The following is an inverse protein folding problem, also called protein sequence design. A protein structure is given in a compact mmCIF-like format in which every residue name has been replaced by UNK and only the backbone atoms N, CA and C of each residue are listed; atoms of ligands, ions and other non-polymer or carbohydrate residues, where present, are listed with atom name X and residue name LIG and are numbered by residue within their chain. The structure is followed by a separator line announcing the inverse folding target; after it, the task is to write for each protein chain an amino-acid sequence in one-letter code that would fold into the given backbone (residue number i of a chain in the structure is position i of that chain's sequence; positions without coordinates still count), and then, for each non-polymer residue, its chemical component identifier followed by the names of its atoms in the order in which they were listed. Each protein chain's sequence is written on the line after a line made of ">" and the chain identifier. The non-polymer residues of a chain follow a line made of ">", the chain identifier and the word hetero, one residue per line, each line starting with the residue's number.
data_IF_123048271133
#
_entry.id   IF_123048271133
#
_cell.length_a   1.000
_cell.length_b   1.000
_cell.length_c   1.000
_cell.angle_alpha   90.00
_cell.angle_beta   90.00
_cell.angle_gamma   90.00
#
_symmetry.space_group_name_H-M   'P 1'
#
loop_
_entity.id
_entity.type
_entity.pdbx_description
1 polymer ?
#
# COMPACT_ATOMS: atom_id res chain seq x y z
N UNK A 1 -17.38 -3.76 25.40
CA UNK A 1 -15.60 -2.58 25.12
C UNK A 1 -15.70 -1.00 24.72
N UNK A 2 -15.42 -0.05 24.85
CA UNK A 2 -15.55 0.94 24.30
C UNK A 2 -14.48 0.97 22.68
N UNK A 3 -15.23 1.81 21.97
CA UNK A 3 -15.12 1.74 20.38
C UNK A 3 -13.59 3.24 20.65
N UNK A 4 -12.50 2.33 19.36
CA UNK A 4 -11.42 2.28 19.72
C UNK A 4 -11.70 4.16 19.17
N UNK A 5 -10.30 5.10 19.80
CA UNK A 5 -10.40 6.43 19.46
C UNK A 5 -8.98 7.17 19.39
N UNK A 6 -8.54 8.22 18.60
CA UNK A 6 -7.70 9.00 18.63
C UNK A 6 -7.78 10.23 18.94
N UNK A 7 -6.57 10.53 19.90
CA UNK A 7 -6.45 11.86 20.06
C UNK A 7 -5.49 12.45 19.01
N UNK A 8 -5.81 13.50 18.31
CA UNK A 8 -5.06 14.10 17.24
C UNK A 8 -4.98 15.68 17.75
N UNK A 9 -3.79 15.82 18.04
CA UNK A 9 -3.46 17.29 18.14
C UNK A 9 -2.80 17.81 17.22
N UNK A 10 -2.99 19.18 16.34
CA UNK A 10 -1.97 19.59 15.10
C UNK A 10 -1.76 20.87 15.89
N UNK A 11 -0.19 20.98 16.11
CA UNK A 11 0.33 22.07 16.08
C UNK A 11 0.50 23.04 15.27
N UNK A 12 1.04 24.89 15.50
CA UNK A 12 0.65 26.05 14.76
C UNK A 12 1.28 25.87 13.27
N UNK A 13 2.76 24.67 13.48
CA UNK A 13 3.32 24.13 12.01
C UNK A 13 2.50 23.15 11.07
N UNK A 14 1.43 22.67 11.69
CA UNK A 14 0.49 22.03 11.00
C UNK A 14 0.83 20.33 10.93
N UNK A 15 2.39 20.49 12.20
CA UNK A 15 2.27 18.91 12.54
C UNK A 15 1.43 17.84 13.56
N UNK A 16 1.27 16.78 13.03
CA UNK A 16 0.20 16.03 13.92
C UNK A 16 1.30 15.59 15.56
N UNK A 17 0.32 15.42 16.06
CA UNK A 17 0.51 14.59 17.51
C UNK A 17 -0.78 13.67 17.80
N UNK A 18 -0.60 12.18 17.70
CA UNK A 18 -1.48 11.37 17.85
C UNK A 18 -1.87 10.41 18.72
N UNK A 19 -2.41 10.04 19.68
CA UNK A 19 -2.55 9.69 20.78
C UNK A 19 -3.38 8.30 20.22
N UNK A 20 -3.06 6.88 20.36
CA UNK A 20 -4.16 6.17 19.79
C UNK A 20 -4.73 5.60 21.14
N UNK A 21 -6.05 4.78 21.29
CA UNK A 21 -6.92 4.33 22.17
C UNK A 21 -7.59 2.95 21.45
N UNK A 22 -6.49 1.69 21.26
CA UNK A 22 -6.91 0.61 20.67
C UNK A 22 -8.60 0.60 20.90
N UNK A 23 -9.33 0.38 22.53
CA UNK A 23 -10.18 -0.02 22.57
C UNK A 23 -10.83 -1.33 21.83
N UNK A 24 -11.77 -1.50 21.71
CA UNK A 24 -12.42 -2.68 20.56
C UNK A 24 -12.06 -2.96 19.62
N UNK A 25 -11.19 -2.06 18.69
CA UNK A 25 -10.63 -2.61 17.08
C UNK A 25 -9.31 -3.57 17.72
N UNK A 26 -8.87 -3.71 19.03
CA UNK A 26 -8.06 -4.74 19.76
C UNK A 26 -8.90 -6.31 20.11
N UNK A 27 -9.90 -6.58 19.96
CA UNK A 27 -10.92 -7.22 19.91
C UNK A 27 -11.11 -8.69 18.72
N UNK A 28 -10.55 -7.98 17.85
CA UNK A 28 -10.52 -9.23 16.75
C UNK A 28 -9.97 -10.43 16.66
N UNK A 29 -10.63 -11.59 16.50
CA UNK A 29 -10.03 -12.91 16.13
C UNK A 29 -9.93 -13.56 15.03
N UNK A 30 -9.03 -14.61 14.62
CA UNK A 30 -8.91 -14.85 13.40
C UNK A 30 -10.68 -15.30 12.93
N UNK A 31 -11.81 -15.49 13.63
CA UNK A 31 -13.15 -16.32 13.71
C UNK A 31 -13.53 -14.84 13.25
N UNK A 32 -13.28 -13.94 13.40
CA UNK A 32 -13.82 -12.32 13.06
C UNK A 32 -13.88 -12.50 11.61
N UNK A 33 -12.69 -12.71 10.70
CA UNK A 33 -11.72 -13.01 9.87
C UNK A 33 -12.61 -13.53 8.65
N UNK A 34 -12.70 -14.94 9.25
CA UNK A 34 -13.52 -15.67 8.46
C UNK A 34 -15.25 -15.62 8.14
N UNK A 35 -15.60 -15.14 9.15
CA UNK A 35 -17.01 -14.38 8.84
C UNK A 35 -16.96 -13.75 8.13
N UNK A 36 -16.01 -12.41 8.08
CA UNK A 36 -16.24 -11.58 7.11
C UNK A 36 -15.96 -11.77 5.84
N UNK A 37 -14.89 -12.88 5.37
CA UNK A 37 -14.84 -13.14 4.35
C UNK A 37 -15.53 -14.25 3.75
N UNK A 38 -16.47 -15.09 4.38
CA UNK A 38 -17.41 -16.11 4.27
C UNK A 38 -18.60 -15.67 2.81
N UNK A 39 -18.91 -14.48 2.90
CA UNK A 39 -19.75 -13.34 1.57
C UNK A 39 -18.55 -13.28 0.53
N UNK A 40 -17.34 -13.16 0.91
CA UNK A 40 -16.39 -12.81 -0.66
C UNK A 40 -16.50 -13.67 -1.68
N UNK A 41 -15.74 -13.61 -2.86
CA UNK A 41 -15.86 -14.08 -3.90
C UNK A 41 -14.14 -14.23 -4.66
N UNK A 42 -14.07 -15.28 -5.14
CA UNK A 42 -12.46 -14.98 -5.86
C UNK A 42 -12.33 -13.51 -6.55
N UNK A 43 -10.99 -13.16 -6.22
CA UNK A 43 -11.16 -11.79 -7.05
C UNK A 43 -10.96 -10.66 -5.64
N UNK A 44 -11.81 -10.34 -4.79
CA UNK A 44 -12.31 -9.47 -4.06
C UNK A 44 -11.40 -9.18 -3.39
N UNK A 45 -11.55 -7.61 -2.78
CA UNK A 45 -9.99 -7.25 -2.08
C UNK A 45 -10.22 -7.25 -0.75
N UNK A 46 -8.89 -7.47 0.11
CA UNK A 46 -8.77 -7.24 1.13
C UNK A 46 -7.86 -5.74 1.06
N UNK A 47 -8.54 -4.74 1.96
CA UNK A 47 -7.81 -3.30 2.19
C UNK A 47 -7.71 -3.87 4.11
N UNK A 48 -6.50 -3.51 4.38
CA UNK A 48 -5.79 -3.49 5.87
C UNK A 48 -4.78 -2.31 6.22
N UNK A 49 -5.30 -2.61 7.40
CA UNK A 49 -4.20 -1.36 7.92
C UNK A 49 -3.78 -1.86 9.69
N UNK A 50 -2.42 -1.61 10.22
CA UNK A 50 -1.95 -1.88 11.69
C UNK A 50 -2.73 -1.38 12.72
N UNK A 51 -4.03 -0.85 12.40
CA UNK A 51 -5.03 -0.33 13.77
C UNK A 51 -5.73 -1.63 14.51
N UNK A 52 -5.63 -2.46 14.44
CA UNK A 52 -6.55 -3.40 14.53
C UNK A 52 -5.58 -5.13 14.74
N UNK A 53 -6.02 -5.76 15.95
CA UNK A 53 -5.46 -7.35 15.78
C UNK A 53 -5.68 -8.29 14.80
N UNK A 54 -5.13 -9.41 14.44
CA UNK A 54 -5.18 -10.39 13.55
C UNK A 54 -4.91 -10.01 12.10
N UNK A 55 -3.87 -8.89 12.03
CA UNK A 55 -3.37 -8.43 10.31
C UNK A 55 -2.97 -9.73 9.86
N UNK A 56 -2.35 -10.80 10.33
CA UNK A 56 -1.47 -11.52 9.81
C UNK A 56 -2.46 -12.96 9.09
N UNK A 57 -3.47 -12.98 10.17
CA UNK A 57 -4.35 -13.96 10.08
C UNK A 57 -5.44 -13.92 9.19
N UNK A 58 -5.44 -12.42 9.12
CA UNK A 58 -6.25 -11.96 7.93
C UNK A 58 -5.84 -12.06 6.62
N UNK A 59 -4.82 -11.84 6.43
CA UNK A 59 -3.78 -11.99 4.89
C UNK A 59 -3.95 -13.50 4.90
N UNK A 60 -3.71 -14.53 5.62
CA UNK A 60 -3.46 -15.46 5.19
C UNK A 60 -4.79 -16.56 5.06
N UNK A 61 -5.80 -15.68 5.74
CA UNK A 61 -7.06 -16.47 5.05
C UNK A 61 -7.72 -15.85 3.93
N UNK A 62 -7.60 -14.82 3.61
CA UNK A 62 -7.58 -13.57 1.92
C UNK A 62 -7.53 -14.37 1.06
N UNK A 63 -5.77 -14.81 1.46
CA UNK A 63 -5.68 -15.48 0.23
C UNK A 63 -6.20 -17.11 -0.06
N UNK A 64 -6.15 -17.99 0.71
CA UNK A 64 -7.21 -19.00 0.83
C UNK A 64 -8.16 -18.54 -0.10
N UNK A 65 -9.04 -17.61 0.26
CA UNK A 65 -10.04 -17.32 0.24
C UNK A 65 -9.80 -16.51 -1.90
N UNK A 66 -9.13 -16.56 -2.41
CA UNK A 66 -8.41 -16.13 -3.17
C UNK A 66 -8.98 -14.48 -3.71
N UNK A 67 -8.41 -13.83 -2.70
CA UNK A 67 -8.41 -12.37 -2.38
C UNK A 67 -7.23 -11.68 -2.94
N UNK A 68 -7.38 -10.42 -3.54
CA UNK A 68 -6.45 -10.03 -3.85
C UNK A 68 -6.18 -8.74 -2.29
N UNK A 69 -4.57 -8.60 -1.78
CA UNK A 69 -4.60 -7.94 -0.76
C UNK A 69 -3.55 -6.60 -1.56
N UNK A 70 -4.60 -5.21 -0.51
CA UNK A 70 -3.51 -4.31 -0.57
C UNK A 70 -3.46 -3.99 1.02
N UNK A 71 -1.93 -3.63 1.04
CA UNK A 71 -1.88 -3.66 2.65
C UNK A 71 -1.17 -1.97 3.18
N UNK A 72 -1.84 -1.48 3.80
CA UNK A 72 -1.13 0.01 4.27
C UNK A 72 -0.73 -0.19 5.75
N UNK A 73 0.79 -0.80 6.16
CA UNK A 73 0.75 -1.14 7.52
C UNK A 73 1.28 0.00 8.37
N UNK A 74 -0.01 1.07 8.40
CA UNK A 74 0.15 2.29 9.24
C UNK A 74 -0.71 2.13 10.58
N UNK A 75 -0.21 2.19 11.49
CA UNK A 75 0.97 3.08 11.96
C UNK A 75 2.16 1.84 11.72
N UNK A 76 2.87 1.86 11.18
CA UNK A 76 4.54 0.92 11.06
C UNK A 76 4.81 0.67 12.58
N UNK A 77 4.57 -1.16 12.76
CA UNK A 77 5.11 -2.03 13.91
C UNK A 77 6.72 -2.11 13.75
N UNK A 78 7.24 -1.78 15.02
CA UNK A 78 8.82 -2.30 15.07
C UNK A 78 9.14 -3.41 14.60
N UNK A 79 8.92 -4.38 14.38
CA UNK A 79 8.95 -5.75 13.95
C UNK A 79 8.22 -6.64 13.18
N UNK A 80 7.80 -6.39 11.86
CA UNK A 80 7.16 -7.12 11.04
C UNK A 80 7.72 -8.28 10.54
N UNK A 81 8.95 -8.51 10.37
CA UNK A 81 9.56 -9.54 10.16
C UNK A 81 9.77 -10.46 10.97
N UNK A 82 9.56 -10.09 12.68
CA UNK A 82 9.93 -11.77 13.54
C UNK A 82 8.23 -11.70 14.06
N UNK A 83 7.41 -10.78 13.64
CA UNK A 83 6.30 -11.03 13.74
C UNK A 83 5.73 -12.16 12.96
N UNK A 84 6.39 -12.81 11.81
CA UNK A 84 6.02 -13.45 10.83
C UNK A 84 5.09 -13.35 10.19
N UNK A 85 4.72 -11.98 10.07
CA UNK A 85 4.22 -11.42 8.69
C UNK A 85 4.43 -11.69 7.62
N UNK A 86 2.91 -12.28 6.70
CA UNK A 86 2.54 -12.67 5.46
C UNK A 86 2.96 -11.86 4.23
N UNK A 87 4.19 -11.22 4.32
CA UNK A 87 4.28 -10.14 3.37
C UNK A 87 4.47 -10.90 1.76
N UNK A 88 4.57 -11.93 1.71
CA UNK A 88 5.00 -12.71 0.46
C UNK A 88 3.53 -12.96 -0.06
N UNK A 89 2.52 -13.27 0.99
CA UNK A 89 1.03 -12.91 0.19
C UNK A 89 0.40 -11.51 0.13
N UNK A 90 1.19 -10.55 -0.03
CA UNK A 90 0.49 -9.18 -0.06
C UNK A 90 0.93 -8.38 -1.78
N UNK A 91 -0.46 -8.31 -2.72
CA UNK A 91 -0.32 -7.74 -3.73
C UNK A 91 0.38 -6.66 -3.98
N UNK A 92 0.11 -5.64 -3.11
CA UNK A 92 0.10 -4.30 -3.42
C UNK A 92 0.46 -3.32 -1.76
N UNK A 93 1.86 -3.62 -1.48
CA UNK A 93 2.40 -2.62 -0.41
C UNK A 93 2.11 -1.47 -0.65
N UNK A 94 1.77 -0.45 0.44
CA UNK A 94 1.42 1.13 0.60
C UNK A 94 2.79 1.82 1.72
N UNK A 95 2.97 2.70 1.62
CA UNK A 95 3.82 2.50 2.90
C UNK A 95 3.91 4.48 2.23
N UNK A 96 4.46 5.18 3.40
CA UNK A 96 4.87 6.56 3.41
C UNK A 96 6.52 6.65 3.72
N UNK A 97 7.03 7.81 3.37
CA UNK A 97 8.76 7.85 3.26
C UNK A 97 9.05 7.17 4.94
N UNK A 98 8.40 7.54 6.00
CA UNK A 98 9.12 7.34 7.42
C UNK A 98 8.79 5.50 7.14
N UNK A 99 7.80 4.71 6.98
CA UNK A 99 7.45 3.33 7.12
C UNK A 99 8.14 2.69 5.83
N UNK A 100 8.80 3.25 5.07
CA UNK A 100 9.33 2.18 4.00
C UNK A 100 10.43 2.15 4.73
N UNK A 101 11.39 3.34 5.48
CA UNK A 101 12.51 3.63 5.67
C UNK A 101 12.82 2.66 7.13
N UNK A 102 11.66 2.23 7.79
CA UNK A 102 11.90 1.62 9.21
C UNK A 102 11.15 -0.02 8.52
N UNK A 103 10.47 -0.32 7.74
CA UNK A 103 10.50 -1.74 7.40
C UNK A 103 12.06 -1.90 6.66
N UNK A 104 12.26 -0.47 5.87
CA UNK A 104 13.68 -1.47 4.72
C UNK A 104 14.43 -1.55 6.09
N UNK A 105 14.88 -1.36 7.00
CA UNK A 105 15.75 -0.82 8.72
C UNK A 105 15.77 -2.65 8.96
N UNK A 106 14.96 -3.33 8.58
CA UNK A 106 14.54 -4.80 8.90
C UNK A 106 15.28 -6.01 8.47
N UNK A 107 15.15 -5.59 7.40
CA UNK A 107 16.03 -6.33 6.18
C UNK A 107 17.55 -6.31 6.32
N UNK A 108 18.51 -6.86 6.72
CA UNK A 108 19.86 -7.68 6.02
C UNK A 108 20.03 -7.05 4.70
N UNK A 109 20.95 -6.16 4.55
CA UNK A 109 21.38 -6.25 3.22
C UNK A 109 20.86 -4.83 2.62
N UNK A 110 19.56 -4.34 2.93
CA UNK A 110 19.14 -2.61 2.63
C UNK A 110 19.79 -1.78 4.02
N UNK A 111 21.07 -0.94 3.19
CA UNK A 111 21.78 0.55 3.86
C UNK A 111 20.66 1.33 3.51
N UNK A 112 19.81 1.86 4.90
CA UNK A 112 18.96 3.09 4.94
C UNK A 112 19.94 4.24 5.09
N UNK A 113 21.17 4.23 5.64
CA UNK A 113 22.17 4.91 5.97
C UNK A 113 22.69 6.04 5.19
N UNK A 114 23.15 5.25 3.70
CA UNK A 114 23.81 5.96 3.00
C UNK A 114 23.01 6.61 1.57
N UNK A 115 21.66 6.44 1.83
CA UNK A 115 20.44 6.70 1.06
C UNK A 115 20.18 8.28 1.41
N UNK A 116 20.38 9.20 0.03
CA UNK A 116 19.62 10.59 0.64
C UNK A 116 18.05 10.26 0.87
N UNK A 117 17.36 11.04 1.08
CA UNK A 117 16.22 11.16 1.71
C UNK A 117 15.12 11.55 0.45
N UNK A 118 15.73 11.11 -0.79
CA UNK A 118 15.07 11.06 -1.99
C UNK A 118 14.99 9.78 -2.83
N UNK A 119 15.92 9.08 -2.41
CA UNK A 119 16.60 7.39 -2.71
C UNK A 119 15.48 6.40 -2.42
N UNK A 120 13.95 6.97 -2.38
CA UNK A 120 13.22 6.13 -2.08
C UNK A 120 12.84 4.62 -3.05
N UNK A 121 12.91 5.16 -4.22
CA UNK A 121 12.67 4.12 -5.60
C UNK A 121 13.80 2.98 -5.42
N UNK A 122 15.12 3.45 -4.92
CA UNK A 122 15.92 2.29 -4.92
C UNK A 122 16.22 1.69 -3.65
N UNK A 123 15.40 2.25 -2.53
CA UNK A 123 15.11 1.23 -1.12
C UNK A 123 13.91 0.56 -1.80
N UNK A 124 13.10 1.19 -1.84
CA UNK A 124 11.20 0.08 -2.45
C UNK A 124 11.68 -0.68 -3.02
N UNK A 125 12.62 -0.60 -3.99
CA UNK A 125 13.30 -1.65 -5.31
C UNK A 125 13.91 -2.95 -4.40
N UNK A 126 15.00 -2.29 -3.63
CA UNK A 126 15.80 -3.24 -2.73
C UNK A 126 14.71 -3.83 -1.77
N UNK A 127 13.88 -3.40 -1.28
CA UNK A 127 12.50 -4.02 -0.74
C UNK A 127 11.73 -4.96 -1.10
N UNK A 128 11.50 -4.56 -2.51
CA UNK A 128 11.11 -5.98 -3.23
C UNK A 128 11.30 -6.94 -3.88
N UNK A 129 12.31 -7.27 -3.29
CA UNK A 129 13.35 -8.63 -3.53
C UNK A 129 13.36 -9.32 -2.85
N UNK A 130 13.07 -8.75 -1.32
CA UNK A 130 12.91 -9.54 -0.44
C UNK A 130 11.35 -9.99 0.09
N UNK A 131 10.15 -8.89 -0.98
CA UNK A 131 9.08 -9.30 -0.49
C UNK A 131 8.56 -9.92 -2.01
N UNK A 132 7.12 -11.17 -1.83
CA UNK A 132 6.44 -11.11 -2.85
C UNK A 132 5.55 -10.43 -3.12
N UNK A 133 5.64 -9.23 -2.97
CA UNK A 133 4.65 -8.44 -3.26
C UNK A 133 4.97 -7.65 -4.88
N UNK A 134 4.22 -7.80 -5.42
CA UNK A 134 4.10 -7.11 -7.16
C UNK A 134 4.14 -5.92 -7.46
N UNK A 135 3.72 -5.02 -6.33
CA UNK A 135 3.19 -3.63 -6.34
C UNK A 135 3.93 -3.14 -5.03
N UNK A 136 4.56 -2.00 -4.96
CA UNK A 136 5.21 -1.13 -3.68
C UNK A 136 4.75 0.48 -4.03
N UNK A 137 4.11 1.08 -3.40
CA UNK A 137 4.02 2.26 -3.66
C UNK A 137 4.43 3.17 -2.25
N UNK A 138 5.29 4.25 -3.09
CA UNK A 138 5.73 5.07 -1.91
C UNK A 138 5.29 6.37 -1.81
N UNK A 139 4.34 6.80 -0.80
CA UNK A 139 3.48 8.17 -0.84
C UNK A 139 4.34 9.44 0.20
N UNK A 140 4.75 10.45 -0.63
CA UNK A 140 5.44 11.12 -0.38
C UNK A 140 5.03 12.42 -0.01
N UNK A 141 3.98 12.88 0.77
CA UNK A 141 3.49 13.93 0.97
C UNK A 141 3.46 14.95 0.21
N UNK A 142 3.84 16.36 0.13
CA UNK A 142 3.38 17.21 -0.60
C UNK A 142 4.40 17.10 -1.71
N UNK A 143 5.05 16.13 -2.31
CA UNK A 143 6.04 15.83 -3.74
C UNK A 143 5.28 14.56 -4.22
N UNK A 144 4.47 13.88 -3.85
CA UNK A 144 3.10 13.24 -4.86
C UNK A 144 3.41 11.73 -4.22
N UNK A 145 3.88 10.82 -5.00
CA UNK A 145 4.07 9.48 -4.82
C UNK A 145 5.03 8.35 -5.84
N UNK A 146 5.60 7.72 -5.78
CA UNK A 146 5.81 6.53 -6.71
C UNK A 146 5.84 5.47 -5.90
N UNK A 147 5.34 4.55 -7.53
CA UNK A 147 4.91 3.25 -7.92
C UNK A 147 5.98 2.47 -8.53
N UNK A 148 6.32 1.12 -7.91
CA UNK A 148 6.81 -0.04 -8.36
C UNK A 148 6.07 -0.86 -8.89
N UNK A 149 6.39 -1.45 -10.16
CA UNK A 149 5.41 -2.55 -10.42
C UNK A 149 6.09 -3.93 -11.59
N UNK A 150 6.10 -4.94 -10.53
CA UNK A 150 7.04 -5.87 -11.59
C UNK A 150 6.19 -6.57 -12.47
N UNK A 151 6.35 -6.35 -13.49
CA UNK A 151 6.25 -7.65 -14.95
C UNK A 151 6.15 -8.72 -14.64
N UNK A 152 5.21 -9.58 -14.97
CA UNK A 152 5.23 -10.92 -14.90
C UNK A 152 5.92 -10.83 -16.74
N UNK A 153 7.37 -11.48 -16.31
CA UNK A 153 8.03 -12.16 -18.04
C UNK A 153 6.93 -13.70 -18.28
N UNK A 154 6.52 -13.50 -19.77
CA UNK A 154 5.69 -14.74 -20.03
C UNK A 154 6.27 -15.97 -19.67
N UNK A 155 7.26 -16.31 -19.27
CA UNK A 155 8.43 -17.36 -19.05
C UNK A 155 8.17 -17.61 -17.60
N UNK A 156 7.80 -18.38 -16.65
CA UNK A 156 8.21 -19.66 -16.29
C UNK A 156 6.81 -20.15 -15.36
N UNK A 157 7.29 -21.58 -15.55
CA UNK A 157 6.41 -22.48 -14.17
C UNK A 157 6.54 -21.99 -12.89
N UNK A 158 5.85 -22.43 -12.13
CA UNK A 158 5.76 -22.70 -10.42
C UNK A 158 6.96 -22.04 -9.82
N UNK A 159 6.82 -21.11 -9.25
CA UNK A 159 7.94 -21.12 -8.38
C UNK A 159 8.51 -22.20 -7.16
N UNK A 160 8.95 -22.59 -6.98
CA UNK A 160 9.24 -24.13 -5.89
C UNK A 160 9.35 -23.60 -4.71
N UNK A 161 8.31 -23.81 -4.11
CA UNK A 161 8.54 -23.95 -2.56
C UNK A 161 10.00 -24.34 -1.81
N UNK A 162 10.50 -24.08 -1.41
CA UNK A 162 11.82 -24.36 -1.00
C UNK A 162 11.86 -25.03 0.39
N UNK A 163 12.01 -26.44 0.50
CA UNK A 163 11.88 -27.43 0.82
C UNK A 163 13.53 -27.35 1.51
N UNK A 164 14.21 -26.84 2.35
CA UNK A 164 15.27 -27.62 2.70
C UNK A 164 16.39 -27.72 2.21
N UNK A 165 17.52 -26.95 2.12
CA UNK A 165 19.01 -27.33 1.82
C UNK A 165 19.84 -27.47 2.67
N UNK A 166 20.53 -29.22 2.67
CA UNK A 166 21.78 -29.46 3.49
C UNK A 166 22.67 -29.22 2.10
N UNK A 167 23.58 -28.48 2.16
CA UNK A 167 24.79 -28.05 1.17
C UNK A 167 25.15 -28.89 0.49
N UNK A 168 25.91 -28.10 -1.20
CA UNK A 168 26.93 -28.19 -1.68
C UNK A 168 27.34 -27.25 -2.59
N UNK A 169 28.25 -26.47 -2.60
CA UNK A 169 28.77 -25.86 -3.94
C UNK A 169 28.64 -26.52 -4.76
N UNK A 170 28.21 -25.55 -6.14
CA UNK A 170 28.75 -25.33 -6.97
C UNK A 170 28.49 -23.79 -8.28
N UNK A 171 29.30 -23.80 -8.65
CA UNK A 171 28.99 -22.55 -9.29
C UNK A 171 28.80 -22.85 -10.61
N UNK A 172 27.47 -21.83 -10.72
CA UNK A 172 27.04 -21.88 -12.17
C UNK A 172 26.78 -20.26 -12.25
N UNK A 173 27.12 -19.72 -13.35
CA UNK A 173 26.49 -18.54 -13.25
C UNK A 173 25.01 -18.18 -13.71
N UNK A 174 24.66 -17.06 -12.41
CA UNK A 174 23.46 -17.07 -12.67
C UNK A 174 22.84 -16.33 -13.79
N UNK A 175 21.83 -16.60 -14.78
CA UNK A 175 21.15 -16.21 -15.34
C UNK A 175 20.57 -15.46 -15.03
N UNK A 176 20.63 -13.94 -14.84
CA UNK A 176 19.68 -12.64 -14.37
C UNK A 176 18.68 -13.04 -15.38
N UNK A 177 17.55 -13.58 -14.80
CA UNK A 177 15.87 -13.59 -14.82
C UNK A 177 15.91 -12.06 -14.29
N UNK A 178 15.79 -11.14 -15.40
CA UNK A 178 15.61 -9.60 -15.10
C UNK A 178 13.92 -9.33 -14.92
N UNK A 179 13.24 -9.74 -13.91
CA UNK A 179 11.64 -9.01 -13.61
C UNK A 179 12.10 -7.77 -13.80
N UNK A 180 11.35 -7.40 -14.78
CA UNK A 180 11.66 -5.98 -15.42
C UNK A 180 10.38 -5.03 -14.23
N UNK A 181 10.80 -4.08 -13.66
CA UNK A 181 10.17 -3.19 -12.52
C UNK A 181 10.26 -2.23 -13.52
N UNK A 182 8.84 -1.73 -13.20
CA UNK A 182 8.31 -0.43 -14.44
C UNK A 182 8.35 0.43 -12.74
N UNK A 183 8.92 1.77 -12.87
CA UNK A 183 8.70 3.02 -12.15
C UNK A 183 7.23 4.05 -12.49
N UNK A 184 6.90 4.42 -11.66
CA UNK A 184 5.83 5.40 -12.08
C UNK A 184 5.94 6.57 -10.78
N UNK A 185 6.07 7.69 -11.57
CA UNK A 185 5.93 8.98 -10.55
C UNK A 185 5.19 9.57 -10.55
N UNK A 186 4.44 10.19 -9.79
CA UNK A 186 3.01 10.93 -9.52
C UNK A 186 3.60 12.07 -8.72
N UNK A 187 3.12 13.20 -9.65
CA UNK A 187 3.40 14.42 -8.73
C UNK A 187 2.63 14.78 -7.93
N UNK A 188 2.53 15.49 -6.26
CA UNK A 188 1.12 15.78 -5.94
C UNK A 188 0.38 16.59 -6.85
N UNK A 189 -1.16 16.96 -6.24
CA UNK A 189 -2.09 17.42 -6.68
C UNK A 189 -1.97 19.30 -6.45
N UNK A 190 -2.16 19.89 -7.80
CA UNK A 190 -1.91 21.45 -8.03
C UNK A 190 -2.76 22.40 -7.00
N UNK A 191 -2.29 22.04 -4.88
CA UNK A 191 -3.10 22.36 -4.55
C UNK A 191 -2.39 23.77 -3.96
N UNK A 192 -2.25 24.56 -4.01
CA UNK A 192 -1.58 26.19 -3.36
C UNK A 192 -1.43 25.86 -1.76
N UNK A 193 -0.54 26.19 -1.46
CA UNK A 193 0.27 26.14 -0.22
C UNK A 193 -1.00 26.85 0.85
N UNK A 194 -1.84 27.67 0.11
CA UNK A 194 -2.93 28.74 1.27
C UNK A 194 -4.07 28.14 1.12
N UNK A 195 -4.28 27.11 0.44
CA UNK A 195 -5.54 26.18 0.30
C UNK A 195 -5.29 25.44 1.33
N UNK A 196 -4.15 24.65 1.85
CA UNK A 196 -4.00 23.62 2.54
C UNK A 196 -4.40 24.04 4.14
N UNK A 197 -5.62 23.33 4.65
CA UNK A 197 -6.26 23.27 5.88
C UNK A 197 -5.56 22.01 6.92
N UNK A 198 -5.85 20.81 6.87
CA UNK A 198 -5.74 20.13 7.49
C UNK A 198 -5.51 18.33 6.85
N UNK A 199 -4.45 17.91 7.10
CA UNK A 199 -3.27 16.67 6.14
C UNK A 199 -4.09 15.81 6.86
N UNK A 200 -5.04 15.56 8.28
CA UNK A 200 -5.24 14.45 8.75
C UNK A 200 -5.38 13.25 8.20
N UNK A 201 -6.35 13.54 7.33
CA UNK A 201 -6.63 12.14 6.69
C UNK A 201 -5.77 12.36 4.97
N UNK A 202 -4.81 12.54 4.56
CA UNK A 202 -5.01 12.59 3.43
C UNK A 202 -4.45 11.51 2.63
N UNK A 203 -3.50 10.67 3.66
CA UNK A 203 -2.83 9.25 3.60
C UNK A 203 -4.03 8.45 3.13
N UNK A 204 -5.13 8.26 4.64
CA UNK A 204 -6.37 7.36 4.44
C UNK A 204 -7.05 7.46 3.40
N UNK A 205 -7.29 8.99 2.74
CA UNK A 205 -7.98 9.56 1.28
C UNK A 205 -7.26 8.62 0.45
N UNK A 206 -5.99 8.76 -0.08
CA UNK A 206 -5.03 8.38 -0.89
C UNK A 206 -5.04 6.80 -0.87
N UNK A 207 -5.25 6.28 0.14
CA UNK A 207 -4.86 4.70 0.34
C UNK A 207 -6.30 4.46 -0.62
N UNK A 208 -7.73 4.30 0.00
CA UNK A 208 -8.93 4.14 -0.07
C UNK A 208 -9.49 4.48 -1.32
N UNK A 209 -9.19 5.68 -2.64
CA UNK A 209 -9.58 6.04 -3.63
C UNK A 209 -8.49 5.38 -4.42
N UNK A 210 -7.09 4.81 -4.01
CA UNK A 210 -6.05 4.26 -5.27
C UNK A 210 -6.71 2.72 -4.81
N UNK A 211 -7.05 1.84 -3.45
CA UNK A 211 -7.26 0.69 -3.64
C UNK A 211 -9.16 0.63 -4.64
N UNK A 212 -9.82 1.58 -4.50
CA UNK A 212 -11.09 1.68 -5.33
C UNK A 212 -11.15 1.44 -6.92
N UNK A 213 -9.80 2.03 -7.41
CA UNK A 213 -9.83 1.91 -8.69
C UNK A 213 -8.78 1.22 -9.29
N UNK A 214 -8.22 1.13 -8.13
CA UNK A 214 -7.33 -0.70 -8.57
C UNK A 214 -8.49 -1.32 -8.66
N UNK A 215 -8.96 -1.82 -7.67
CA UNK A 215 -10.38 -2.48 -7.96
C UNK A 215 -11.16 -3.04 -8.74
N UNK A 216 -11.72 -1.27 -9.21
CA UNK A 216 -12.68 -1.10 -10.42
C UNK A 216 -12.04 -1.55 -11.35
N UNK A 217 -11.03 -0.93 -12.08
CA UNK A 217 -10.22 -1.06 -13.46
C UNK A 217 -10.07 -2.51 -13.10
N UNK A 218 -9.71 -3.29 -12.38
CA UNK A 218 -9.57 -4.91 -12.21
C UNK A 218 -10.86 -5.44 -12.57
N UNK A 219 -11.57 -5.23 -12.06
CA UNK A 219 -12.73 -5.83 -12.89
C UNK A 219 -13.51 -5.39 -14.13
N UNK A 220 -13.07 -4.50 -14.55
CA UNK A 220 -13.63 -4.00 -16.04
C UNK A 220 -12.56 -4.41 -16.66
N UNK A 221 -11.54 -5.29 -16.51
CA UNK A 221 -10.43 -5.82 -17.58
C UNK A 221 -10.81 -7.49 -18.20
N UNK A 222 -10.83 -7.30 -19.60
CA UNK A 222 -11.40 -8.76 -20.26
C UNK A 222 -11.05 -9.98 -19.23
N UNK A 223 -11.98 -11.11 -19.07
CA UNK A 223 -11.79 -12.28 -18.61
C UNK A 223 -10.62 -13.17 -19.16
N UNK A 224 -9.60 -13.24 -18.88
CA UNK A 224 -8.63 -14.32 -18.76
C UNK A 224 -8.35 -14.78 -17.53
N UNK A 225 -8.03 -16.14 -17.24
CA UNK A 225 -7.74 -16.46 -16.26
C UNK A 225 -5.82 -15.55 -15.72
N UNK A 226 -5.05 -15.60 -16.50
CA UNK A 226 -4.12 -14.63 -16.03
C UNK A 226 -4.50 -13.04 -16.11
N UNK A 227 -5.43 -12.39 -16.47
CA UNK A 227 -5.61 -11.12 -16.22
C UNK A 227 -6.55 -10.97 -14.95
N UNK A 228 -7.15 -11.58 -14.86
CA UNK A 228 -7.75 -11.44 -12.82
C UNK A 228 -6.95 -11.48 -11.79
N UNK A 229 -5.62 -11.65 -12.04
CA UNK A 229 -4.09 -11.24 -10.85
C UNK A 229 -3.53 -10.80 -11.52
N UNK A 230 -3.61 -10.12 -12.39
CA UNK A 230 -2.02 -8.82 -12.63
C UNK A 230 -2.48 -7.64 -13.10
N UNK A 231 -2.69 -7.10 -11.31
CA UNK A 231 -1.89 -5.42 -11.66
C UNK A 231 -0.75 -5.25 -12.74
N UNK A 232 -1.63 -4.15 -13.22
CA UNK A 232 -0.51 -3.68 -14.81
C UNK A 232 0.04 -1.99 -14.46
N UNK A 233 0.89 -1.98 -14.96
CA UNK A 233 1.41 -0.38 -14.50
C UNK A 233 0.11 0.60 -15.46
N UNK A 234 -0.25 0.53 -15.93
CA UNK A 234 -1.31 1.40 -16.26
C UNK A 234 -2.52 1.87 -15.63
N UNK A 235 -2.63 0.59 -14.65
CA UNK A 235 -3.47 0.50 -13.88
C UNK A 235 -2.85 1.23 -12.34
N UNK A 236 -2.16 0.90 -12.27
CA UNK A 236 -1.13 1.21 -10.79
C UNK A 236 -0.89 2.98 -11.23
N UNK A 237 -0.68 3.80 -12.34
CA UNK A 237 -0.17 5.04 -12.69
C UNK A 237 -2.38 5.75 -12.50
N UNK A 238 -2.89 5.42 -13.29
CA UNK A 238 -4.70 5.45 -13.56
C UNK A 238 -4.91 5.80 -11.79
N UNK A 239 -5.06 4.50 -10.89
CA UNK A 239 -4.81 4.92 -9.71
C UNK A 239 -4.39 5.76 -8.80
N UNK A 240 -2.91 5.55 -9.17
CA UNK A 240 -2.16 6.73 -8.18
C UNK A 240 -2.60 8.24 -8.71
N UNK A 241 -2.68 8.66 -9.87
CA UNK A 241 -3.65 9.83 -10.38
C UNK A 241 -4.44 10.36 -9.77
N UNK A 242 -5.30 9.57 -9.64
CA UNK A 242 -6.83 9.56 -9.27
C UNK A 242 -6.61 9.76 -7.61
N UNK A 243 -6.02 9.17 -6.56
CA UNK A 243 -6.03 8.87 -5.28
C UNK A 243 -4.72 10.92 -4.54
N UNK A 244 -3.98 10.61 -5.55
CA UNK A 244 -3.42 11.95 -5.73
C UNK A 244 -4.56 13.49 -5.45
N UNK A 245 -4.92 13.39 -6.85
CA UNK A 245 -6.44 14.70 -6.40
C UNK A 245 -7.07 14.17 -5.70
N UNK A 246 -7.56 12.68 -4.81
CA UNK A 246 -8.78 12.92 -3.85
C UNK A 246 -8.27 13.43 -2.77
N UNK A 247 -6.75 12.89 -2.15
CA UNK A 247 -5.86 13.32 -1.50
C UNK A 247 -5.81 14.93 -1.49
N UNK A 248 -5.66 15.66 -2.27
CA UNK A 248 -5.51 16.85 -2.83
C UNK A 248 -6.68 17.69 -2.44
N UNK A 249 -8.14 17.17 -2.83
CA UNK A 249 -9.19 17.93 -2.36
C UNK A 249 -9.00 17.75 -0.50
N UNK A 250 -8.98 16.28 -0.51
CA UNK A 250 -9.00 16.35 1.16
C UNK A 250 -8.47 17.10 2.39
N UNK A 251 -6.99 17.19 1.69
CA UNK A 251 -6.24 18.84 2.31
C UNK A 251 -6.79 20.04 2.06
N UNK A 252 -7.66 20.51 1.56
CA UNK A 252 -8.34 21.70 1.30
C UNK A 252 -9.42 22.02 2.27
N UNK A 253 -9.92 20.91 3.33
CA UNK A 253 -10.83 20.73 3.79
C UNK A 253 -10.28 20.78 5.05
N UNK A 254 -11.31 20.98 5.89
CA UNK A 254 -11.01 20.55 7.95
C UNK A 254 -11.89 19.10 8.07
N UNK A 255 -11.02 18.63 8.78
CA UNK A 255 -11.55 17.54 9.31
C UNK A 255 -11.39 16.22 9.04
N UNK A 256 -10.92 14.95 9.53
CA UNK A 256 -10.59 13.63 8.98
C UNK A 256 -11.66 13.07 7.82
N UNK A 257 -12.64 12.55 8.21
CA UNK A 257 -13.49 11.88 7.23
C UNK A 257 -14.13 12.83 6.78
N UNK A 258 -14.45 13.72 7.52
CA UNK A 258 -15.55 14.87 6.50
C UNK A 258 -14.92 15.87 5.55
N UNK A 259 -13.27 15.51 5.04
CA UNK A 259 -12.82 16.26 4.50
C UNK A 259 -12.76 15.29 2.99
N UNK A 260 -12.57 13.67 3.12
CA UNK A 260 -12.93 13.29 1.73
C UNK A 260 -13.81 13.24 1.11
N UNK A 261 -13.82 13.56 -0.41
CA UNK A 261 -14.11 13.75 -1.30
C UNK A 261 -15.30 12.83 -1.94
N UNK A 262 -16.36 13.46 -2.46
CA UNK A 262 -17.05 12.48 -3.46
C UNK A 262 -16.29 12.29 -4.91
N UNK A 263 -16.27 11.37 -5.48
CA UNK A 263 -15.69 10.54 -6.87
C UNK A 263 -15.91 12.01 -7.80
N UNK A 264 -17.44 12.61 -8.21
CA UNK A 264 -17.48 13.73 -9.09
C UNK A 264 -16.72 15.07 -8.80
N UNK A 265 -16.45 14.99 -6.97
CA UNK A 265 -15.44 16.41 -7.33
C UNK A 265 -14.20 16.13 -7.69
N UNK A 266 -13.72 14.38 -7.50
CA UNK A 266 -12.27 14.35 -8.02
C UNK A 266 -11.97 14.18 -9.72
N UNK A 267 -13.11 14.05 -10.16
CA UNK A 267 -13.12 13.68 -11.88
C UNK A 267 -13.46 14.99 -11.77
N UNK A 268 -13.92 16.02 -11.48
CA UNK A 268 -13.78 17.33 -11.61
C UNK A 268 -12.58 18.21 -11.56
N UNK A 269 -11.64 18.10 -10.61
CA UNK A 269 -10.73 18.70 -10.36
C UNK A 269 -9.29 18.06 -11.51
N UNK A 270 -9.62 16.71 -11.62
CA UNK A 270 -8.95 15.75 -12.51
C UNK A 270 -9.05 16.76 -13.65
N UNK A 271 -9.76 16.80 -14.64
CA UNK A 271 -9.95 17.17 -15.30
C UNK A 271 -10.10 19.17 -15.49
N UNK A 272 -10.23 19.74 -14.25
CA UNK A 272 -10.48 21.57 -14.53
C UNK A 272 -8.75 21.94 -13.77
N UNK A 273 -8.18 21.44 -12.96
CA UNK A 273 -6.93 21.61 -11.97
C UNK A 273 -7.86 22.87 -11.27
N UNK A 274 -9.17 22.71 -11.08
CA UNK A 274 -9.67 23.66 -9.64
C UNK A 274 -10.46 22.83 -8.88
N UNK A 275 -10.07 23.62 -7.14
CA UNK A 275 -10.31 22.61 -6.36
C UNK A 275 -11.78 23.00 -6.02
N UNK A 276 -12.69 22.44 -5.93
CA UNK A 276 -14.31 21.76 -5.82
C UNK A 276 -14.65 22.80 -4.29
#
# INVERSE_FOLDING_TARGET
>A
MATGRAIIQVDPSGENSIFLFPGANHSFDAKDAHKAFAQCNEGDWLLLTNETTGVADAIIQARKCGLQILWNPAPMTANMIASKNPLDLVDVLVLNESELLELARQFEGIDVSKCDSNDYFNIARQLMTFLGSRTIIVTLGSVGSIGLVRRLCNNTHEIPISSNATGQEGAAESAENHDSIVEIRMECAPVKKEQIKDTTAAGDTWVGYFAAELAQLQSESPESIESLATITPAMVEHAMRFATYASGISVSRFGAVPSIPLRAQVDTFIKTNILP
#
